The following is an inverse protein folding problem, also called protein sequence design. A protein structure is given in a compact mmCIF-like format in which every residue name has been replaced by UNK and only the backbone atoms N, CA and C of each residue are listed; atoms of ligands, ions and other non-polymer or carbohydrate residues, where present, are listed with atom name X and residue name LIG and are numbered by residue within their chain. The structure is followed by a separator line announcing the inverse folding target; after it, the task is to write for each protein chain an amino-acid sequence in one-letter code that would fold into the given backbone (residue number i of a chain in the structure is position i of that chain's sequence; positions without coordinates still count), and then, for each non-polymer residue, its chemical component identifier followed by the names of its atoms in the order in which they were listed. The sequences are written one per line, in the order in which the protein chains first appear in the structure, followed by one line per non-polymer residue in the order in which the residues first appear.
data_IF_332561992525
#
_entry.id   IF_332561992525
#
_cell.length_a   1.000
_cell.length_b   1.000
_cell.length_c   1.000
_cell.angle_alpha   90.00
_cell.angle_beta   90.00
_cell.angle_gamma   90.00
#
_symmetry.space_group_name_H-M   'P 1'
#
loop_
_entity.id
_entity.type
_entity.pdbx_description
1 polymer ?
2 non-polymer ?
3 water ?
#
# COMPACT_ATOMS: atom_id res chain seq x y z
N UNK A 12 -4.47 5.46 -31.39
CA UNK A 12 -3.09 5.27 -30.86
C UNK A 12 -3.04 4.22 -29.75
N UNK A 13 -4.17 3.56 -29.49
CA UNK A 13 -4.24 2.53 -28.45
C UNK A 13 -5.36 1.52 -28.71
N UNK A 14 -5.05 0.23 -28.66
CA UNK A 14 -6.04 -0.82 -28.88
C UNK A 14 -6.28 -1.63 -27.61
N UNK A 15 -7.41 -1.41 -26.95
CA UNK A 15 -7.72 -2.17 -25.74
C UNK A 15 -7.76 -3.66 -26.05
N UNK A 16 -6.80 -4.39 -25.50
CA UNK A 16 -6.70 -5.82 -25.69
C UNK A 16 -7.50 -6.59 -24.64
N UNK A 17 -7.59 -6.05 -23.45
CA UNK A 17 -8.32 -6.74 -22.40
C UNK A 17 -8.60 -5.81 -21.23
N UNK A 18 -9.69 -6.08 -20.53
CA UNK A 18 -10.05 -5.27 -19.39
C UNK A 18 -9.45 -5.91 -18.14
N UNK A 19 -9.06 -5.08 -17.17
CA UNK A 19 -8.50 -5.60 -15.92
C UNK A 19 -9.28 -5.09 -14.72
N UNK A 20 -9.25 -3.78 -14.51
CA UNK A 20 -9.99 -3.20 -13.40
C UNK A 20 -11.13 -2.34 -13.91
N UNK A 25 -11.40 4.35 -11.50
CA UNK A 25 -11.99 3.98 -12.77
C UNK A 25 -11.70 2.54 -13.17
N UNK A 26 -11.94 2.21 -14.43
CA UNK A 26 -11.69 0.86 -14.95
C UNK A 26 -10.44 0.80 -15.83
N UNK A 27 -9.51 -0.07 -15.44
CA UNK A 27 -8.22 -0.25 -16.12
C UNK A 27 -8.19 -1.28 -17.24
N UNK A 28 -7.66 -0.86 -18.39
CA UNK A 28 -7.53 -1.73 -19.56
C UNK A 28 -6.09 -1.97 -19.97
N UNK A 29 -5.88 -3.02 -20.74
CA UNK A 29 -4.56 -3.36 -21.24
C UNK A 29 -4.61 -3.10 -22.73
N UNK A 30 -3.82 -2.13 -23.19
CA UNK A 30 -3.81 -1.76 -24.60
C UNK A 30 -2.42 -1.93 -25.19
N UNK A 31 -2.30 -1.53 -26.46
CA UNK A 31 -1.03 -1.59 -27.15
C UNK A 31 -0.71 -0.17 -27.62
N UNK A 32 0.45 0.31 -27.23
CA UNK A 32 0.92 1.64 -27.60
C UNK A 32 1.30 1.60 -29.08
N UNK A 33 0.30 1.71 -29.95
CA UNK A 33 0.52 1.65 -31.39
C UNK A 33 1.63 2.56 -31.91
N UNK A 34 1.79 3.74 -31.35
CA UNK A 34 2.85 4.61 -31.84
C UNK A 34 4.22 4.26 -31.28
N UNK A 35 4.23 3.39 -30.27
CA UNK A 35 5.50 3.00 -29.66
C UNK A 35 5.77 1.50 -29.67
N UNK A 36 5.87 0.94 -30.88
CA UNK A 36 6.18 -0.47 -31.04
C UNK A 36 5.17 -1.49 -30.57
N UNK A 37 3.96 -1.05 -30.30
CA UNK A 37 2.94 -1.99 -29.84
C UNK A 37 3.26 -2.58 -28.47
N UNK A 38 3.96 -1.80 -27.65
CA UNK A 38 4.26 -2.26 -26.31
C UNK A 38 2.93 -2.26 -25.56
N UNK A 39 2.90 -2.92 -24.41
CA UNK A 39 1.68 -2.96 -23.59
C UNK A 39 1.65 -1.76 -22.65
N UNK A 40 0.45 -1.24 -22.42
CA UNK A 40 0.23 -0.12 -21.51
C UNK A 40 -1.05 -0.40 -20.74
N UNK A 41 -1.32 0.41 -19.72
CA UNK A 41 -2.54 0.26 -18.93
C UNK A 41 -3.31 1.56 -19.03
N UNK A 42 -4.43 1.54 -19.73
CA UNK A 42 -5.25 2.74 -19.90
C UNK A 42 -6.36 2.77 -18.86
N UNK A 43 -6.40 3.84 -18.09
CA UNK A 43 -7.43 4.01 -17.09
C UNK A 43 -8.36 5.11 -17.59
N UNK A 44 -9.64 4.80 -17.70
CA UNK A 44 -10.60 5.80 -18.14
C UNK A 44 -11.28 6.32 -16.88
N UNK A 45 -11.17 7.62 -16.64
CA UNK A 45 -11.77 8.24 -15.47
C UNK A 45 -12.33 9.60 -15.86
N UNK A 56 -12.70 20.88 -10.62
CA UNK A 56 -11.36 21.47 -10.65
C UNK A 56 -10.36 20.57 -9.92
N UNK A 57 -10.82 19.98 -8.82
CA UNK A 57 -10.02 19.08 -8.00
C UNK A 57 -9.43 17.98 -8.87
N UNK A 58 -10.23 17.50 -9.81
CA UNK A 58 -9.77 16.46 -10.71
C UNK A 58 -8.59 17.02 -11.50
N UNK A 59 -8.78 18.19 -12.13
CA UNK A 59 -7.71 18.81 -12.91
C UNK A 59 -6.45 18.92 -12.06
N UNK A 60 -6.62 19.32 -10.80
CA UNK A 60 -5.49 19.47 -9.89
C UNK A 60 -4.81 18.14 -9.60
N UNK A 61 -5.61 17.09 -9.35
CA UNK A 61 -5.06 15.77 -9.07
C UNK A 61 -4.23 15.21 -10.23
N UNK A 62 -4.64 15.53 -11.46
CA UNK A 62 -3.91 15.06 -12.63
C UNK A 62 -2.64 15.85 -12.80
N UNK A 63 -2.70 17.13 -12.42
CA UNK A 63 -1.53 18.00 -12.50
C UNK A 63 -0.48 17.44 -11.55
N UNK A 64 -0.90 16.97 -10.38
CA UNK A 64 0.04 16.40 -9.42
C UNK A 64 0.66 15.15 -10.00
N UNK A 65 -0.19 14.25 -10.49
CA UNK A 65 0.32 13.02 -11.10
C UNK A 65 1.38 13.35 -12.15
N UNK A 66 1.07 14.28 -13.05
CA UNK A 66 2.04 14.67 -14.07
C UNK A 66 3.30 15.21 -13.39
N UNK A 67 3.12 16.04 -12.38
CA UNK A 67 4.27 16.60 -11.68
C UNK A 67 5.13 15.53 -11.03
N UNK A 68 4.52 14.53 -10.41
CA UNK A 68 5.28 13.46 -9.76
C UNK A 68 6.04 12.66 -10.80
N UNK A 69 5.44 12.54 -11.98
CA UNK A 69 6.04 11.79 -13.08
C UNK A 69 7.36 12.40 -13.55
N UNK A 70 7.49 13.73 -13.51
CA UNK A 70 8.74 14.35 -13.96
C UNK A 70 9.92 13.84 -13.15
N UNK A 71 9.69 13.32 -11.95
CA UNK A 71 10.81 12.81 -11.15
C UNK A 71 11.10 11.36 -11.54
N UNK A 72 10.27 10.81 -12.42
CA UNK A 72 10.41 9.43 -12.86
C UNK A 72 11.06 8.57 -11.76
N UNK A 73 10.35 8.38 -10.65
CA UNK A 73 10.88 7.57 -9.57
C UNK A 73 10.77 6.13 -10.04
N UNK A 74 11.79 5.32 -9.73
CA UNK A 74 11.89 3.90 -10.09
C UNK A 74 10.88 2.98 -9.39
N UNK A 75 10.25 3.49 -8.34
CA UNK A 75 9.29 2.70 -7.59
C UNK A 75 7.87 3.25 -7.66
N UNK A 76 7.53 3.82 -8.79
CA UNK A 76 6.20 4.36 -8.99
C UNK A 76 5.92 4.09 -10.46
N UNK A 77 4.71 3.64 -10.80
CA UNK A 77 4.44 3.35 -12.21
C UNK A 77 4.57 4.58 -13.08
N UNK A 78 5.20 4.39 -14.24
CA UNK A 78 5.39 5.46 -15.19
C UNK A 78 4.05 5.87 -15.75
N UNK A 79 3.87 7.17 -15.91
CA UNK A 79 2.66 7.76 -16.49
C UNK A 79 3.11 8.19 -17.88
N UNK A 80 2.89 7.36 -18.88
CA UNK A 80 3.34 7.69 -20.24
C UNK A 80 2.59 8.82 -20.91
N UNK A 81 1.33 9.03 -20.53
CA UNK A 81 0.54 10.09 -21.14
C UNK A 81 -0.87 10.19 -20.57
N UNK A 82 -1.48 11.36 -20.75
CA UNK A 82 -2.83 11.61 -20.28
C UNK A 82 -3.62 12.15 -21.44
N UNK A 83 -4.65 11.42 -21.84
CA UNK A 83 -5.48 11.84 -22.96
C UNK A 83 -6.81 12.36 -22.46
N UNK A 84 -7.42 13.24 -23.24
CA UNK A 84 -8.72 13.81 -22.87
C UNK A 84 -9.82 13.02 -23.58
N UNK A 85 -10.59 13.70 -24.44
CA UNK A 85 -11.65 13.02 -25.18
C UNK A 85 -11.53 13.30 -26.67
N UNK A 93 -14.62 12.39 -20.08
CA UNK A 93 -13.81 11.33 -19.49
C UNK A 93 -12.33 11.39 -19.90
N UNK A 94 -11.47 11.18 -18.91
CA UNK A 94 -10.03 11.24 -19.09
C UNK A 94 -9.42 9.84 -19.05
N UNK A 95 -8.46 9.58 -19.94
CA UNK A 95 -7.79 8.28 -19.94
C UNK A 95 -6.31 8.47 -19.63
N UNK A 96 -5.86 7.79 -18.58
CA UNK A 96 -4.47 7.88 -18.17
C UNK A 96 -3.71 6.70 -18.75
N UNK A 97 -2.55 6.94 -19.34
CA UNK A 97 -1.78 5.82 -19.90
C UNK A 97 -0.52 5.54 -19.10
N UNK A 98 -0.49 4.37 -18.47
CA UNK A 98 0.65 3.97 -17.65
C UNK A 98 1.42 2.82 -18.27
N UNK A 99 2.66 2.63 -17.84
CA UNK A 99 3.40 1.50 -18.36
C UNK A 99 2.59 0.32 -17.83
N UNK A 100 2.71 -0.83 -18.45
CA UNK A 100 1.96 -1.99 -18.00
C UNK A 100 2.92 -2.99 -17.33
N UNK A 101 2.56 -3.45 -16.13
CA UNK A 101 3.36 -4.43 -15.41
C UNK A 101 2.52 -5.71 -15.39
N UNK A 102 3.13 -6.83 -15.72
CA UNK A 102 2.42 -8.09 -15.83
C UNK A 102 1.80 -8.60 -14.56
N UNK A 103 2.36 -8.27 -13.41
CA UNK A 103 1.80 -8.80 -12.16
C UNK A 103 1.88 -7.91 -10.92
N UNK A 104 1.07 -8.26 -9.91
CA UNK A 104 1.05 -7.53 -8.66
C UNK A 104 1.53 -8.40 -7.51
N UNK A 105 1.66 -7.81 -6.33
CA UNK A 105 2.16 -8.54 -5.19
C UNK A 105 1.35 -9.80 -4.88
N UNK A 106 0.03 -9.72 -5.01
CA UNK A 106 -0.85 -10.86 -4.76
C UNK A 106 -0.46 -12.05 -5.63
N UNK A 107 -0.38 -11.82 -6.93
CA UNK A 107 0.00 -12.86 -7.89
C UNK A 107 1.39 -13.39 -7.56
N UNK A 108 2.29 -12.48 -7.21
CA UNK A 108 3.64 -12.87 -6.87
C UNK A 108 3.64 -13.82 -5.68
N UNK A 109 2.85 -13.49 -4.66
CA UNK A 109 2.76 -14.32 -3.45
C UNK A 109 2.02 -15.64 -3.70
N UNK A 110 1.13 -15.66 -4.69
CA UNK A 110 0.37 -16.86 -5.03
C UNK A 110 1.27 -17.89 -5.69
N UNK A 111 2.18 -17.42 -6.53
CA UNK A 111 3.08 -18.28 -7.27
C UNK A 111 4.38 -18.73 -6.58
N UNK A 112 4.84 -17.98 -5.58
CA UNK A 112 6.08 -18.34 -4.90
C UNK A 112 6.08 -19.74 -4.32
N UNK A 113 7.13 -20.52 -4.60
CA UNK A 113 7.30 -21.89 -4.13
C UNK A 113 7.58 -21.89 -2.63
N UNK A 114 6.85 -22.70 -1.87
CA UNK A 114 7.07 -22.76 -0.44
C UNK A 114 8.54 -23.07 -0.20
N UNK A 115 9.04 -22.79 1.01
CA UNK A 115 8.36 -22.20 2.18
C UNK A 115 7.85 -20.78 1.98
N UNK A 116 8.05 -20.23 0.79
CA UNK A 116 7.58 -18.88 0.52
C UNK A 116 8.63 -17.95 -0.04
N UNK A 117 8.53 -16.66 0.30
CA UNK A 117 9.46 -15.64 -0.17
C UNK A 117 10.77 -15.67 0.61
N UNK A 118 11.91 -15.64 -0.10
CA UNK A 118 13.25 -15.65 0.50
C UNK A 118 13.40 -14.45 1.42
N UNK A 119 13.84 -14.67 2.65
CA UNK A 119 13.99 -13.57 3.57
C UNK A 119 14.64 -12.32 2.96
N UNK A 120 15.61 -12.49 2.09
CA UNK A 120 16.26 -11.32 1.51
C UNK A 120 15.46 -10.65 0.39
N UNK A 121 14.47 -11.38 -0.13
CA UNK A 121 13.62 -10.82 -1.19
C UNK A 121 12.53 -9.99 -0.51
N UNK A 122 12.17 -10.37 0.72
CA UNK A 122 11.18 -9.64 1.48
C UNK A 122 11.83 -8.31 1.82
N UNK A 123 13.00 -8.38 2.44
CA UNK A 123 13.75 -7.19 2.82
C UNK A 123 13.89 -6.18 1.68
N UNK A 124 14.21 -6.69 0.51
CA UNK A 124 14.40 -5.84 -0.65
C UNK A 124 13.12 -5.21 -1.16
N UNK A 125 12.09 -6.02 -1.31
CA UNK A 125 10.81 -5.54 -1.81
C UNK A 125 10.21 -4.55 -0.83
N UNK A 126 10.53 -4.73 0.44
CA UNK A 126 10.03 -3.85 1.49
C UNK A 126 10.70 -2.50 1.39
N UNK A 127 11.99 -2.52 1.11
CA UNK A 127 12.77 -1.30 0.97
C UNK A 127 12.25 -0.55 -0.24
N UNK A 128 12.07 -1.25 -1.35
CA UNK A 128 11.56 -0.62 -2.57
C UNK A 128 10.19 -0.03 -2.35
N UNK A 129 9.43 -0.68 -1.49
CA UNK A 129 8.10 -0.23 -1.16
C UNK A 129 8.20 1.09 -0.39
N UNK A 130 8.98 1.07 0.68
CA UNK A 130 9.18 2.24 1.52
C UNK A 130 9.77 3.40 0.74
N UNK A 131 10.59 3.06 -0.24
CA UNK A 131 11.25 4.03 -1.12
C UNK A 131 10.21 4.84 -1.93
N UNK A 132 9.30 4.14 -2.59
CA UNK A 132 8.28 4.82 -3.38
C UNK A 132 7.32 5.57 -2.48
N UNK A 133 7.07 5.01 -1.30
CA UNK A 133 6.15 5.63 -0.36
C UNK A 133 6.71 6.96 0.11
N UNK A 134 7.94 6.94 0.61
CA UNK A 134 8.60 8.16 1.06
C UNK A 134 8.66 9.22 -0.03
N UNK A 135 8.76 8.77 -1.28
CA UNK A 135 8.78 9.70 -2.41
C UNK A 135 7.45 10.45 -2.41
N UNK A 136 6.37 9.68 -2.46
CA UNK A 136 5.03 10.24 -2.45
C UNK A 136 4.82 11.11 -1.22
N UNK A 137 5.25 10.65 -0.05
CA UNK A 137 5.06 11.43 1.17
C UNK A 137 5.88 12.72 1.20
N UNK A 138 7.11 12.65 0.68
CA UNK A 138 7.95 13.84 0.65
C UNK A 138 7.18 14.91 -0.13
N UNK A 139 6.42 14.48 -1.14
CA UNK A 139 5.61 15.38 -1.95
C UNK A 139 4.16 15.55 -1.43
N UNK A 140 3.96 15.16 -0.17
CA UNK A 140 2.66 15.29 0.49
C UNK A 140 1.47 14.65 -0.24
N UNK A 141 1.69 13.47 -0.78
CA UNK A 141 0.65 12.70 -1.44
C UNK A 141 0.50 11.45 -0.59
N UNK A 142 -0.74 11.19 -0.20
CA UNK A 142 -1.06 10.03 0.61
C UNK A 142 -1.67 9.01 -0.33
N UNK A 143 -1.15 7.78 -0.34
CA UNK A 143 -1.70 6.78 -1.23
C UNK A 143 -3.19 6.54 -0.89
N UNK A 144 -3.44 6.27 0.39
CA UNK A 144 -4.79 6.04 0.91
C UNK A 144 -5.27 4.59 0.87
N UNK A 145 -5.05 3.92 -0.25
CA UNK A 145 -5.50 2.54 -0.40
C UNK A 145 -4.37 1.55 -0.77
N UNK A 146 -3.30 1.56 0.01
CA UNK A 146 -2.16 0.69 -0.23
C UNK A 146 -2.53 -0.74 0.13
N UNK A 147 -2.42 -1.63 -0.85
CA UNK A 147 -2.74 -3.04 -0.70
C UNK A 147 -2.00 -3.80 -1.78
N UNK A 148 -1.82 -5.10 -1.60
CA UNK A 148 -1.12 -5.95 -2.57
C UNK A 148 -1.53 -5.81 -4.03
N UNK A 149 -2.82 -5.65 -4.28
CA UNK A 149 -3.31 -5.54 -5.66
C UNK A 149 -2.80 -4.31 -6.43
N UNK A 150 -2.38 -3.26 -5.71
CA UNK A 150 -1.88 -2.08 -6.43
C UNK A 150 -0.41 -1.74 -6.14
N UNK A 151 0.32 -2.78 -5.79
CA UNK A 151 1.75 -2.74 -5.57
C UNK A 151 2.20 -3.72 -6.67
N UNK A 152 2.62 -3.22 -7.82
CA UNK A 152 3.04 -4.06 -8.94
C UNK A 152 4.49 -4.54 -8.88
N UNK A 153 4.73 -5.76 -9.36
CA UNK A 153 6.07 -6.33 -9.38
C UNK A 153 6.53 -6.48 -10.83
N UNK A 154 7.62 -5.82 -11.19
CA UNK A 154 8.15 -5.83 -12.56
C UNK A 154 8.83 -7.13 -12.97
N UNK A 155 9.02 -7.30 -14.28
CA UNK A 155 9.71 -8.47 -14.86
C UNK A 155 11.03 -8.71 -14.15
N UNK A 156 11.71 -7.61 -13.83
CA UNK A 156 13.00 -7.62 -13.17
C UNK A 156 12.91 -7.75 -11.65
N UNK A 157 11.69 -7.81 -11.12
CA UNK A 157 11.50 -7.96 -9.69
C UNK A 157 11.46 -6.64 -8.92
N UNK A 158 11.16 -5.55 -9.63
CA UNK A 158 11.09 -4.21 -9.04
C UNK A 158 9.67 -3.84 -8.57
N UNK A 159 9.58 -3.24 -7.37
CA UNK A 159 8.28 -2.84 -6.85
C UNK A 159 7.88 -1.46 -7.39
N UNK A 160 6.64 -1.35 -7.84
CA UNK A 160 6.12 -0.10 -8.35
C UNK A 160 4.70 0.15 -7.87
N UNK A 161 4.52 1.21 -7.09
CA UNK A 161 3.20 1.59 -6.58
C UNK A 161 2.30 2.06 -7.71
N UNK A 162 1.01 1.77 -7.59
CA UNK A 162 0.05 2.19 -8.62
C UNK A 162 -1.27 2.60 -7.98
N UNK A 163 -2.21 3.05 -8.80
CA UNK A 163 -3.54 3.39 -8.32
C UNK A 163 -3.66 4.40 -7.18
N UNK A 164 -2.90 5.51 -7.27
CA UNK A 164 -2.91 6.56 -6.24
C UNK A 164 -3.06 7.93 -6.90
N UNK A 165 -3.42 8.94 -6.12
CA UNK A 165 -3.57 10.28 -6.66
C UNK A 165 -4.93 10.65 -7.24
N UNK A 166 -5.89 9.75 -7.14
CA UNK A 166 -7.23 10.02 -7.65
C UNK A 166 -8.30 9.67 -6.63
N UNK A 181 -14.93 -3.66 -1.37
CA UNK A 181 -13.74 -3.06 -0.84
C UNK A 181 -13.17 -3.87 0.33
N UNK A 182 -11.85 -3.92 0.44
CA UNK A 182 -11.22 -4.63 1.55
C UNK A 182 -10.64 -3.59 2.53
N UNK A 183 -10.93 -3.84 3.80
CA UNK A 183 -10.51 -3.01 4.90
C UNK A 183 -9.36 -3.65 5.63
N UNK A 184 -8.85 -4.76 5.09
CA UNK A 184 -7.75 -5.47 5.75
C UNK A 184 -6.45 -4.70 5.88
N UNK A 185 -6.36 -3.56 5.20
CA UNK A 185 -5.14 -2.73 5.26
C UNK A 185 -5.43 -1.32 5.76
N UNK A 186 -6.68 -1.06 6.15
CA UNK A 186 -7.05 0.26 6.66
C UNK A 186 -6.42 0.53 8.02
N UNK A 187 -5.87 1.73 8.21
CA UNK A 187 -5.28 2.10 9.47
C UNK A 187 -6.39 2.35 10.49
N UNK A 188 -6.12 2.12 11.78
CA UNK A 188 -7.11 2.32 12.83
C UNK A 188 -7.85 3.67 12.74
N UNK A 189 -7.10 4.75 12.60
CA UNK A 189 -7.67 6.10 12.52
C UNK A 189 -8.65 6.27 11.37
N UNK A 190 -8.44 5.54 10.28
CA UNK A 190 -9.33 5.64 9.15
C UNK A 190 -10.61 4.89 9.44
N UNK A 191 -10.47 3.72 10.05
CA UNK A 191 -11.62 2.91 10.43
C UNK A 191 -12.50 3.74 11.36
N UNK A 192 -11.87 4.39 12.33
CA UNK A 192 -12.57 5.24 13.30
C UNK A 192 -13.02 6.58 12.70
N UNK A 193 -12.55 6.88 11.48
CA UNK A 193 -12.89 8.12 10.80
C UNK A 193 -12.39 9.32 11.58
N UNK A 194 -11.20 9.18 12.13
CA UNK A 194 -10.56 10.23 12.91
C UNK A 194 -9.70 11.12 12.02
N UNK A 195 -8.45 10.72 11.82
CA UNK A 195 -7.50 11.47 11.01
C UNK A 195 -7.27 10.75 9.69
N UNK A 196 -6.58 11.41 8.75
CA UNK A 196 -6.31 10.81 7.45
C UNK A 196 -4.97 11.30 6.89
N UNK A 197 -3.96 11.42 7.75
CA UNK A 197 -2.66 11.87 7.29
C UNK A 197 -1.89 10.74 6.60
N UNK A 198 -0.59 10.93 6.38
CA UNK A 198 0.25 9.95 5.72
C UNK A 198 0.60 8.73 6.58
N UNK A 199 0.41 8.80 7.91
CA UNK A 199 0.78 7.59 8.63
C UNK A 199 -0.11 6.44 8.20
N UNK A 200 -1.27 6.77 7.68
CA UNK A 200 -2.24 5.79 7.22
C UNK A 200 -1.59 4.78 6.31
N UNK A 201 -0.73 5.25 5.39
CA UNK A 201 -0.07 4.37 4.46
C UNK A 201 0.95 3.45 5.12
N UNK A 202 1.54 3.87 6.23
CA UNK A 202 2.54 3.05 6.91
C UNK A 202 1.87 1.89 7.65
N UNK A 203 0.66 2.11 8.15
CA UNK A 203 -0.03 1.04 8.81
C UNK A 203 -0.22 -0.05 7.75
N UNK A 204 -0.57 0.37 6.53
CA UNK A 204 -0.76 -0.56 5.42
C UNK A 204 0.53 -1.31 5.12
N UNK A 205 1.66 -0.61 5.21
CA UNK A 205 2.94 -1.24 4.95
C UNK A 205 3.21 -2.34 5.99
N UNK A 206 2.96 -2.04 7.25
CA UNK A 206 3.15 -3.07 8.26
C UNK A 206 2.32 -4.29 7.87
N UNK A 207 1.05 -4.05 7.53
CA UNK A 207 0.14 -5.12 7.13
C UNK A 207 0.64 -5.89 5.92
N UNK A 208 1.25 -5.22 4.94
CA UNK A 208 1.77 -5.92 3.75
C UNK A 208 3.02 -6.72 4.14
N UNK A 209 3.85 -6.09 4.98
CA UNK A 209 5.09 -6.68 5.48
C UNK A 209 4.79 -8.01 6.15
N UNK A 210 3.77 -8.02 7.01
CA UNK A 210 3.41 -9.25 7.70
C UNK A 210 2.97 -10.24 6.66
N UNK A 211 2.19 -9.77 5.68
CA UNK A 211 1.68 -10.64 4.64
C UNK A 211 2.73 -11.22 3.71
N UNK A 212 3.95 -10.72 3.76
CA UNK A 212 4.93 -11.31 2.87
C UNK A 212 5.45 -12.60 3.49
N UNK A 213 5.39 -12.66 4.82
CA UNK A 213 5.81 -13.84 5.56
C UNK A 213 4.63 -14.85 5.60
N UNK A 214 3.48 -14.38 6.07
CA UNK A 214 2.26 -15.20 6.17
C UNK A 214 1.68 -15.59 4.82
N UNK A 215 1.89 -14.76 3.81
CA UNK A 215 1.32 -15.02 2.50
C UNK A 215 -0.19 -15.07 2.60
N UNK A 216 -0.70 -14.62 3.73
CA UNK A 216 -2.13 -14.54 4.01
C UNK A 216 -2.35 -13.23 4.75
N UNK A 217 -3.46 -12.54 4.46
CA UNK A 217 -3.71 -11.28 5.15
C UNK A 217 -3.65 -11.47 6.67
N UNK A 218 -3.20 -10.45 7.39
CA UNK A 218 -3.09 -10.48 8.84
C UNK A 218 -4.44 -10.22 9.50
N UNK A 219 -5.02 -9.08 9.16
CA UNK A 219 -6.30 -8.63 9.69
C UNK A 219 -7.37 -8.74 8.61
N UNK A 220 -8.20 -9.77 8.69
CA UNK A 220 -9.25 -9.99 7.69
C UNK A 220 -10.65 -9.67 8.23
N UNK A 221 -10.89 -8.41 8.56
CA UNK A 221 -12.20 -8.02 9.07
C UNK A 221 -13.27 -8.04 8.00
N UNK A 222 -14.53 -7.97 8.42
CA UNK A 222 -15.66 -7.99 7.48
C UNK A 222 -16.36 -6.64 7.40
N UNK A 223 -15.97 -5.74 8.28
CA UNK A 223 -16.56 -4.41 8.32
C UNK A 223 -15.64 -3.50 9.15
N UNK A 224 -15.94 -2.21 9.14
CA UNK A 224 -15.16 -1.24 9.90
C UNK A 224 -14.92 -1.71 11.34
N UNK A 225 -16.03 -2.00 12.02
CA UNK A 225 -15.96 -2.45 13.40
C UNK A 225 -15.31 -3.81 13.53
N UNK A 226 -15.63 -4.75 12.64
CA UNK A 226 -14.99 -6.04 12.77
C UNK A 226 -13.49 -5.89 12.55
N UNK A 227 -13.13 -5.12 11.53
CA UNK A 227 -11.73 -4.88 11.20
C UNK A 227 -10.96 -4.32 12.39
N UNK A 228 -11.49 -3.25 12.96
CA UNK A 228 -10.86 -2.61 14.10
C UNK A 228 -10.79 -3.62 15.25
N UNK A 229 -11.75 -4.54 15.26
CA UNK A 229 -11.78 -5.56 16.29
C UNK A 229 -10.62 -6.53 16.14
N UNK A 230 -10.48 -7.12 14.95
CA UNK A 230 -9.40 -8.09 14.69
C UNK A 230 -8.02 -7.52 14.90
N UNK A 231 -7.89 -6.20 14.71
CA UNK A 231 -6.61 -5.51 14.89
C UNK A 231 -6.25 -5.47 16.38
N UNK A 232 -7.15 -4.92 17.19
CA UNK A 232 -6.91 -4.81 18.62
C UNK A 232 -6.69 -6.16 19.31
N UNK A 233 -7.17 -7.25 18.72
CA UNK A 233 -6.93 -8.55 19.31
C UNK A 233 -5.42 -8.78 19.31
N UNK A 234 -4.73 -8.30 18.28
CA UNK A 234 -3.29 -8.49 18.16
C UNK A 234 -2.39 -7.49 18.88
N UNK A 235 -2.55 -6.21 18.59
CA UNK A 235 -1.70 -5.19 19.22
C UNK A 235 -2.21 -4.80 20.60
N UNK A 236 -3.45 -5.14 20.89
CA UNK A 236 -4.04 -4.83 22.18
C UNK A 236 -4.59 -3.42 22.30
N UNK A 237 -5.49 -3.23 23.26
CA UNK A 237 -6.12 -1.93 23.50
C UNK A 237 -5.07 -0.85 23.72
N UNK A 238 -5.12 0.22 22.92
CA UNK A 238 -4.22 1.38 22.94
C UNK A 238 -4.06 2.19 24.23
N UNK A 239 -5.09 2.22 25.05
CA UNK A 239 -5.01 3.02 26.26
C UNK A 239 -5.66 4.36 25.96
N UNK A 240 -6.66 4.73 26.73
CA UNK A 240 -7.42 5.96 26.51
C UNK A 240 -6.59 7.12 25.95
N UNK A 241 -5.38 7.30 26.47
CA UNK A 241 -4.48 8.35 26.00
C UNK A 241 -4.32 8.41 24.48
N UNK A 242 -4.26 7.25 23.83
CA UNK A 242 -4.08 7.19 22.38
C UNK A 242 -5.35 6.98 21.57
N UNK A 243 -6.51 7.27 22.15
CA UNK A 243 -7.73 7.07 21.39
C UNK A 243 -8.30 8.40 20.96
N UNK A 244 -8.65 8.53 19.67
CA UNK A 244 -9.21 9.76 19.09
C UNK A 244 -10.37 10.28 19.93
N UNK A 245 -10.41 11.58 20.11
CA UNK A 245 -11.46 12.20 20.92
C UNK A 245 -12.55 12.85 20.12
N UNK A 246 -12.98 12.22 19.04
CA UNK A 246 -14.03 12.81 18.23
C UNK A 246 -14.82 11.77 17.47
N UNK A 247 -14.31 10.54 17.43
CA UNK A 247 -14.95 9.43 16.74
C UNK A 247 -16.19 8.91 17.46
N UNK A 248 -16.97 8.09 16.77
CA UNK A 248 -18.19 7.53 17.33
C UNK A 248 -17.97 6.24 18.12
N UNK A 249 -16.85 5.53 17.84
CA UNK A 249 -16.54 4.28 18.53
C UNK A 249 -15.63 4.48 19.74
N UNK A 250 -16.18 4.25 20.95
CA UNK A 250 -15.44 4.40 22.21
C UNK A 250 -14.44 3.26 22.43
N UNK A 251 -13.36 3.55 23.15
CA UNK A 251 -12.35 2.52 23.45
C UNK A 251 -13.07 1.37 24.19
N UNK A 252 -14.13 1.73 24.90
CA UNK A 252 -14.94 0.80 25.67
C UNK A 252 -15.67 -0.25 24.82
N UNK A 253 -15.88 0.05 23.54
CA UNK A 253 -16.57 -0.90 22.66
C UNK A 253 -15.74 -2.14 22.34
N UNK A 254 -14.52 -2.20 22.90
CA UNK A 254 -13.62 -3.34 22.68
C UNK A 254 -13.04 -3.85 24.00
N UNK A 255 -12.60 -5.11 24.03
CA UNK A 255 -12.03 -5.72 25.25
C UNK A 255 -10.90 -6.70 24.92
N UNK A 258 -6.20 -7.45 24.80
CA UNK A 258 -4.86 -7.33 25.38
C UNK A 258 -3.83 -7.86 24.37
N UNK A 259 -2.72 -7.14 24.21
CA UNK A 259 -1.67 -7.51 23.25
C UNK A 259 -1.09 -8.92 23.40
N UNK A 260 -0.61 -9.45 22.28
CA UNK A 260 0.00 -10.77 22.24
C UNK A 260 1.13 -10.84 21.22
N UNK A 261 2.12 -11.71 21.46
CA UNK A 261 3.30 -11.93 20.60
C UNK A 261 3.02 -11.86 19.11
N UNK A 262 3.72 -10.96 18.42
CA UNK A 262 3.53 -10.81 16.99
C UNK A 262 4.11 -12.00 16.25
N UNK A 263 5.19 -12.58 16.77
CA UNK A 263 5.81 -13.73 16.12
C UNK A 263 4.86 -14.91 16.01
N UNK A 264 3.78 -14.86 16.79
CA UNK A 264 2.79 -15.92 16.75
C UNK A 264 2.09 -15.91 15.40
N UNK A 265 1.83 -14.71 14.87
CA UNK A 265 1.13 -14.52 13.61
C UNK A 265 2.04 -14.37 12.39
N UNK A 266 3.27 -13.92 12.64
CA UNK A 266 4.25 -13.75 11.58
C UNK A 266 5.47 -14.57 11.96
N UNK A 267 5.48 -15.84 11.57
CA UNK A 267 6.61 -16.69 11.90
C UNK A 267 7.75 -16.47 10.93
N UNK A 268 8.96 -16.45 11.49
CA UNK A 268 10.19 -16.27 10.73
C UNK A 268 10.61 -14.81 10.61
N UNK A 269 9.97 -13.95 11.39
CA UNK A 269 10.27 -12.53 11.38
C UNK A 269 11.51 -12.38 12.26
N UNK A 270 12.45 -11.53 11.85
CA UNK A 270 13.69 -11.29 12.63
C UNK A 270 13.36 -10.49 13.87
N UNK A 271 14.39 -10.04 14.58
CA UNK A 271 14.18 -9.20 15.76
C UNK A 271 14.02 -7.79 15.22
N UNK A 272 14.80 -7.47 14.18
CA UNK A 272 14.75 -6.15 13.56
C UNK A 272 13.45 -6.04 12.77
N UNK A 273 13.18 -7.05 11.95
CA UNK A 273 11.95 -7.06 11.19
C UNK A 273 10.77 -6.89 12.12
N UNK A 274 10.84 -7.51 13.30
CA UNK A 274 9.75 -7.42 14.29
C UNK A 274 9.66 -6.01 14.87
N UNK A 275 10.81 -5.37 15.07
CA UNK A 275 10.80 -4.02 15.60
C UNK A 275 10.15 -3.09 14.59
N UNK A 276 10.57 -3.20 13.34
CA UNK A 276 10.04 -2.37 12.27
C UNK A 276 8.53 -2.59 12.07
N UNK A 277 8.13 -3.87 12.02
CA UNK A 277 6.73 -4.22 11.84
C UNK A 277 5.82 -3.61 12.91
N UNK A 278 6.33 -3.54 14.13
CA UNK A 278 5.56 -2.99 15.24
C UNK A 278 5.53 -1.47 15.16
N UNK A 279 6.65 -0.87 14.77
CA UNK A 279 6.70 0.58 14.64
C UNK A 279 5.70 1.05 13.58
N UNK A 280 5.46 0.22 12.57
CA UNK A 280 4.49 0.53 11.52
C UNK A 280 3.07 0.36 12.09
N UNK A 281 2.85 -0.79 12.74
CA UNK A 281 1.56 -1.13 13.30
C UNK A 281 1.29 -0.55 14.68
N UNK A 282 1.61 0.72 14.85
CA UNK A 282 1.42 1.42 16.11
C UNK A 282 0.08 2.13 16.04
N UNK A 283 -0.77 1.90 17.06
CA UNK A 283 -2.11 2.48 17.06
C UNK A 283 -2.20 3.97 16.84
N UNK A 284 -1.33 4.72 17.51
CA UNK A 284 -1.34 6.16 17.41
C UNK A 284 -0.53 6.63 16.19
N UNK A 285 -1.21 7.27 15.23
CA UNK A 285 -0.63 7.79 13.98
C UNK A 285 0.57 8.65 14.28
N UNK A 286 0.46 9.43 15.35
CA UNK A 286 1.54 10.33 15.76
C UNK A 286 2.77 9.57 16.20
N UNK A 287 2.58 8.38 16.77
CA UNK A 287 3.70 7.57 17.23
C UNK A 287 4.17 6.56 16.20
N UNK A 288 3.46 6.49 15.09
CA UNK A 288 3.81 5.56 14.02
C UNK A 288 5.03 6.06 13.25
N UNK A 289 5.92 5.13 12.92
CA UNK A 289 7.12 5.49 12.17
C UNK A 289 6.72 5.96 10.78
N UNK A 290 7.60 6.76 10.19
CA UNK A 290 7.38 7.30 8.85
C UNK A 290 8.16 6.47 7.83
N UNK A 291 7.90 6.67 6.55
CA UNK A 291 8.62 5.92 5.52
C UNK A 291 10.08 6.34 5.56
N UNK A 292 10.29 7.64 5.66
CA UNK A 292 11.64 8.17 5.70
C UNK A 292 12.52 7.53 6.76
N UNK A 293 12.05 7.49 8.01
CA UNK A 293 12.86 6.89 9.05
C UNK A 293 12.78 5.37 9.01
N UNK A 294 11.81 4.83 8.27
CA UNK A 294 11.69 3.38 8.14
C UNK A 294 12.80 2.92 7.21
N UNK A 295 13.14 3.77 6.23
CA UNK A 295 14.20 3.44 5.28
C UNK A 295 15.54 3.35 6.01
N UNK A 296 15.63 3.90 7.22
CA UNK A 296 16.87 3.88 7.98
C UNK A 296 16.89 2.85 9.11
N UNK A 297 15.79 2.15 9.32
CA UNK A 297 15.71 1.15 10.38
C UNK A 297 16.76 0.07 10.16
N UNK A 298 17.41 -0.38 11.24
CA UNK A 298 18.45 -1.41 11.17
C UNK A 298 18.09 -2.60 10.26
N UNK A 299 16.81 -2.97 10.27
CA UNK A 299 16.31 -4.06 9.45
C UNK A 299 16.90 -4.06 8.05
N UNK A 300 17.08 -2.86 7.48
CA UNK A 300 17.62 -2.71 6.13
C UNK A 300 19.14 -2.54 6.11
#
# INVERSE_FOLDING_TARGET
MEKDGLCRADQQYECVAEIGEGAYGKVFKARDLKNGGRFVALKRVRVQTGEEGMPLSTIREVAVLRHLETFEHPNVVRLFDVCTVSRTDRETKLTLVFEHVDQDLTTYLDKVPEPGVPTETIKDMMFQLLRGLDFLHSHRVVHRDLKPQNILVTSSGQIKLADFGLARIYSFQMALTSVVVTLWYRAPEVLLQSSYATPVDLWSVGCIFAEMFRRKPLFRGSSDVDQLGKILDVIGLPGEEDWPRDVALPRQAFHSKSAQPIEKFVTDIDELGKDLLLKCLTFNPAKRISAYSALSHPYFQHHHHHH
#
